data_IF_403229857850
#
_entry.id   IF_403229857850
#
_cell.length_a   1.000
_cell.length_b   1.000
_cell.length_c   1.000
_cell.angle_alpha   90.00
_cell.angle_beta   90.00
_cell.angle_gamma   90.00
#
_symmetry.space_group_name_H-M   'P 1'
#
loop_
_entity.id
_entity.type
_entity.pdbx_description
1 polymer ?
#
# COMPACT_ATOMS: atom_id res chain seq x y z
N UNK A 1 -6.28 -10.72 8.63
CA UNK A 1 -7.31 -11.70 7.48
C UNK A 1 -6.20 -11.82 6.59
N UNK A 2 -6.01 -12.32 5.62
CA UNK A 2 -5.24 -12.59 4.34
C UNK A 2 -6.30 -13.46 3.35
N UNK A 3 -6.25 -12.00 2.05
CA UNK A 3 -7.25 -12.29 0.81
C UNK A 3 -6.42 -12.77 0.10
N UNK A 4 -6.03 -14.29 -0.54
CA UNK A 4 -5.46 -14.53 -1.77
C UNK A 4 -6.02 -15.55 -2.18
N UNK A 5 -6.81 -14.92 -3.42
CA UNK A 5 -7.49 -16.18 -4.67
C UNK A 5 -7.10 -16.79 -5.35
N UNK A 6 -5.29 -17.13 -5.22
CA UNK A 6 -4.79 -18.34 -6.17
C UNK A 6 -4.36 -18.93 -5.16
N UNK A 7 -5.27 -19.86 -4.88
CA UNK A 7 -4.58 -21.05 -4.13
C UNK A 7 -3.07 -21.41 -4.48
N UNK A 8 -2.44 -21.35 -5.67
CA UNK A 8 -0.98 -21.49 -5.55
C UNK A 8 -0.05 -21.18 -4.75
N UNK A 9 -0.63 -20.08 -4.23
CA UNK A 9 0.10 -19.25 -3.31
C UNK A 9 0.07 -19.71 -2.12
N UNK A 10 0.62 -20.47 -1.72
CA UNK A 10 0.50 -21.12 -0.43
C UNK A 10 1.67 -20.33 0.87
N UNK A 11 1.14 -19.18 0.96
CA UNK A 11 1.27 -18.41 2.47
C UNK A 11 1.35 -19.22 3.75
N UNK A 12 2.57 -20.45 3.94
CA UNK A 12 2.27 -21.37 5.04
C UNK A 12 3.34 -21.29 6.21
N UNK A 13 3.73 -20.14 6.33
CA UNK A 13 5.29 -19.57 7.52
C UNK A 13 4.53 -18.64 7.83
N UNK A 14 3.66 -18.17 8.94
CA UNK A 14 3.42 -17.11 9.62
C UNK A 14 2.67 -17.74 11.14
N UNK A 15 3.74 -16.76 12.40
CA UNK A 15 3.24 -17.36 13.94
C UNK A 15 2.14 -16.67 14.14
N UNK A 16 1.27 -15.69 13.62
CA UNK A 16 -0.48 -15.57 13.52
C UNK A 16 -1.26 -16.28 13.38
N UNK A 17 -2.14 -16.56 14.28
CA UNK A 17 -3.65 -16.38 13.69
C UNK A 17 -3.72 -15.82 12.27
N UNK A 18 -4.13 -17.26 11.60
CA UNK A 18 -4.57 -16.76 9.90
C UNK A 18 -5.79 -17.27 9.60
N UNK A 19 -6.98 -16.12 9.07
CA UNK A 19 -8.18 -16.36 8.63
C UNK A 19 -7.33 -16.23 7.20
N UNK A 20 -7.57 -17.36 6.19
CA UNK A 20 -7.75 -17.63 4.79
C UNK A 20 -9.13 -17.61 4.31
N UNK A 21 -9.43 -16.35 3.21
CA UNK A 21 -10.22 -16.11 2.60
C UNK A 21 -9.99 -16.38 1.26
N UNK A 22 -10.76 -17.07 0.49
CA UNK A 22 -10.58 -17.39 -1.07
C UNK A 22 -11.10 -16.96 -2.01
N UNK A 23 -12.46 -15.82 -1.34
CA UNK A 23 -13.18 -14.76 -2.00
C UNK A 23 -12.05 -13.75 -2.73
N UNK A 24 -12.75 -13.30 -3.71
CA UNK A 24 -12.17 -12.25 -4.42
C UNK A 24 -13.02 -10.96 -3.79
N UNK A 25 -12.31 -9.86 -3.77
CA UNK A 25 -12.62 -8.69 -2.96
C UNK A 25 -13.08 -8.01 -4.33
N UNK A 26 -13.72 -6.77 -4.04
CA UNK A 26 -14.70 -6.40 -5.34
C UNK A 26 -15.77 -5.25 -4.61
N UNK A 27 -15.92 -4.08 -5.83
CA UNK A 27 -16.75 -3.15 -5.57
C UNK A 27 -18.64 -3.53 -5.00
N UNK A 28 -18.70 -4.90 -5.29
CA UNK A 28 -19.94 -5.52 -5.16
C UNK A 28 -19.87 -6.97 -4.93
N UNK A 29 -21.19 -7.57 -4.71
CA UNK A 29 -21.15 -9.15 -4.81
C UNK A 29 -21.80 -9.39 -6.15
N UNK A 30 -21.00 -9.80 -7.26
CA UNK A 30 -21.49 -10.28 -8.57
C UNK A 30 -20.49 -10.99 -9.48
N UNK A 31 -20.50 -11.81 -10.26
CA UNK A 31 -19.49 -12.28 -11.24
C UNK A 31 -18.57 -11.19 -12.34
N UNK A 32 -17.38 -11.88 -11.95
CA UNK A 32 -16.61 -10.99 -13.15
C UNK A 32 -15.85 -12.32 -13.33
N UNK A 33 -15.22 -11.57 -14.57
CA UNK A 33 -14.08 -12.13 -15.27
C UNK A 33 -12.62 -12.26 -14.64
N UNK A 34 -11.59 -13.13 -14.31
CA UNK A 34 -10.41 -12.40 -13.97
C UNK A 34 -9.21 -13.16 -14.91
N UNK A 35 -8.61 -12.61 -15.46
CA UNK A 35 -7.95 -12.74 -16.35
C UNK A 35 -6.42 -13.35 -15.73
N UNK A 36 -5.94 -14.80 -16.27
CA UNK A 36 -4.53 -15.55 -15.15
C UNK A 36 -3.70 -14.91 -16.15
N UNK A 37 -2.65 -14.05 -15.91
CA UNK A 37 -1.51 -13.81 -16.24
C UNK A 37 -0.78 -15.47 -16.49
N UNK A 38 0.51 -15.15 -17.69
CA UNK A 38 1.54 -16.46 -17.72
C UNK A 38 2.38 -16.05 -16.34
N UNK A 39 2.49 -14.79 -15.73
CA UNK A 39 3.42 -14.90 -14.35
C UNK A 39 2.09 -14.93 -12.97
N UNK A 40 1.61 -15.93 -12.47
CA UNK A 40 0.40 -15.80 -11.87
C UNK A 40 0.52 -14.18 -11.17
N UNK A 41 1.15 -14.06 -9.83
CA UNK A 41 1.30 -13.23 -9.69
C UNK A 41 1.12 -11.75 -10.09
N UNK A 42 1.13 -11.88 -11.66
CA UNK A 42 0.39 -10.71 -12.20
C UNK A 42 -1.15 -10.80 -12.91
N UNK A 43 -1.54 -11.85 -12.57
CA UNK A 43 -3.27 -12.01 -12.94
C UNK A 43 -4.30 -10.84 -12.08
N UNK A 44 -5.16 -10.39 -12.81
CA UNK A 44 -5.86 -9.11 -12.42
C UNK A 44 -7.38 -9.59 -13.11
N UNK A 45 -8.65 -8.71 -12.66
CA UNK A 45 -9.78 -8.27 -12.75
C UNK A 45 -9.90 -7.49 -14.18
N UNK A 46 -8.99 -6.27 -14.07
CA UNK A 46 -8.23 -5.89 -15.42
C UNK A 46 -7.95 -6.90 -16.56
N UNK A 47 -7.88 -6.94 -17.85
CA UNK A 47 -7.16 -7.28 -18.88
C UNK A 47 -5.67 -6.16 -19.10
N UNK A 48 -4.90 -7.23 -19.27
CA UNK A 48 -3.66 -5.69 -19.48
C UNK A 48 -3.77 -5.49 -20.57
N UNK A 49 -2.79 -3.99 -20.26
CA UNK A 49 -2.85 -3.02 -21.28
C UNK A 49 -1.87 -3.40 -22.51
N UNK A 50 -2.01 -4.16 -23.29
CA UNK A 50 -0.99 -5.00 -24.11
C UNK A 50 0.07 -3.43 -25.15
N UNK A 51 -0.96 -2.78 -25.32
CA UNK A 51 -0.92 -1.76 -26.39
C UNK A 51 0.18 -0.74 -25.72
N UNK A 52 -0.14 -0.48 -24.33
CA UNK A 52 0.73 0.52 -23.73
C UNK A 52 1.74 -0.16 -23.27
N UNK A 53 1.70 -1.25 -22.59
CA UNK A 53 2.86 -2.00 -21.92
C UNK A 53 4.05 -3.04 -22.97
N UNK A 54 3.65 -2.87 -24.27
CA UNK A 54 4.12 -3.33 -25.37
C UNK A 54 5.59 -2.34 -25.21
N UNK A 55 5.24 -1.24 -25.22
CA UNK A 55 6.30 0.18 -25.39
C UNK A 55 7.36 0.02 -24.41
N UNK A 56 7.44 -0.82 -23.50
CA UNK A 56 8.36 -0.97 -22.12
C UNK A 56 9.20 -2.21 -22.25
N UNK A 57 9.93 -2.63 -21.96
CA UNK A 57 10.44 -3.69 -21.74
C UNK A 57 10.16 -5.01 -22.15
N UNK A 58 10.43 -6.09 -22.97
CA UNK A 58 9.85 -7.13 -23.06
C UNK A 58 9.20 -8.04 -21.83
N UNK A 59 10.15 -7.65 -20.78
CA UNK A 59 9.87 -8.44 -19.03
C UNK A 59 8.28 -7.47 -18.61
N UNK A 60 8.02 -6.27 -18.80
CA UNK A 60 6.86 -6.02 -18.36
C UNK A 60 5.43 -6.43 -19.17
N UNK A 61 5.76 -6.82 -20.25
CA UNK A 61 4.35 -7.41 -21.02
C UNK A 61 4.12 -8.93 -21.56
N UNK A 62 5.38 -9.58 -21.33
CA UNK A 62 5.67 -11.06 -21.68
C UNK A 62 5.17 -11.73 -20.57
N UNK A 63 5.07 -11.37 -19.03
CA UNK A 63 4.55 -12.02 -17.97
C UNK A 63 3.47 -11.85 -17.67
N UNK A 64 2.91 -10.73 -18.30
CA UNK A 64 1.49 -10.04 -17.54
C UNK A 64 0.11 -10.58 -19.13
N UNK A 65 0.85 -11.82 -20.26
CA UNK A 65 -0.23 -11.93 -21.15
C UNK A 65 -1.10 -12.64 -20.32
N UNK A 66 -2.30 -12.34 -20.48
CA UNK A 66 -3.51 -13.73 -20.40
C UNK A 66 -3.60 -14.67 -20.87
N UNK A 67 -2.94 -15.97 -20.25
CA UNK A 67 -3.20 -17.45 -20.89
C UNK A 67 -4.21 -18.28 -20.83
N UNK A 68 -5.27 -17.44 -19.78
CA UNK A 68 -6.84 -17.92 -19.67
C UNK A 68 -7.68 -16.88 -18.84
N UNK A 69 -9.25 -17.38 -19.00
CA UNK A 69 -9.90 -16.60 -17.98
C UNK A 69 -10.92 -17.46 -17.44
N UNK A 70 -11.54 -17.14 -15.82
CA UNK A 70 -12.25 -17.52 -15.07
C UNK A 70 -12.90 -16.52 -14.87
N UNK A 71 -14.02 -17.18 -14.72
CA UNK A 71 -15.37 -16.55 -13.76
C UNK A 71 -15.49 -16.76 -12.30
N UNK A 72 -15.48 -15.51 -11.74
CA UNK A 72 -15.13 -15.46 -10.03
C UNK A 72 -16.17 -15.17 -9.63
N UNK A 73 -17.07 -15.34 -8.42
CA UNK A 73 -18.07 -14.68 -7.42
C UNK A 73 -16.55 -13.83 -6.74
N UNK A 74 -17.49 -12.59 -6.86
CA UNK A 74 -17.01 -11.23 -5.90
C UNK A 74 -17.81 -11.18 -4.25
N UNK A 75 -17.17 -10.58 -3.45
CA UNK A 75 -17.54 -9.90 -2.10
C UNK A 75 -16.50 -8.43 -1.75
N UNK A 76 -18.05 -7.80 -1.17
CA UNK A 76 -17.74 -6.88 -0.27
C UNK A 76 -16.37 -7.20 0.42
N UNK A 77 -15.44 -6.16 1.12
CA UNK A 77 -15.17 -6.21 2.11
C UNK A 77 -15.47 -6.47 3.39
N UNK A 78 -16.58 -5.41 3.52
CA UNK A 78 -17.77 -4.76 4.39
C UNK A 78 -18.02 -6.50 4.72
N UNK A 79 -19.09 -6.75 3.84
CA UNK A 79 -19.41 -8.04 3.67
C UNK A 79 -18.47 -8.86 4.75
N UNK A 80 -17.57 -9.40 4.46
CA UNK A 80 -16.46 -10.36 4.84
C UNK A 80 -16.23 -9.94 6.46
N UNK A 81 -16.12 -8.76 6.76
CA UNK A 81 -15.62 -7.88 7.72
C UNK A 81 -16.92 -8.39 8.82
N UNK A 82 -18.12 -7.70 8.15
CA UNK A 82 -19.14 -8.00 9.30
C UNK A 82 -19.52 -9.27 9.41
N UNK A 83 -19.25 -10.49 8.63
CA UNK A 83 -19.73 -11.59 8.53
C UNK A 83 -19.02 -12.87 9.91
N UNK A 84 -17.92 -11.99 9.82
CA UNK A 84 -16.62 -12.49 11.08
C UNK A 84 -16.57 -11.87 11.84
N UNK A 85 -17.29 -10.69 12.43
CA UNK A 85 -16.90 -9.79 13.45
C UNK A 85 -15.83 -9.41 13.63
N UNK A 86 -14.72 -9.28 12.70
CA UNK A 86 -13.92 -8.49 12.62
C UNK A 86 -13.25 -7.24 12.55
N UNK A 87 -12.26 -7.06 13.62
CA UNK A 87 -11.66 -5.31 13.62
C UNK A 87 -10.42 -5.23 13.28
N UNK A 88 -10.12 -4.58 12.48
CA UNK A 88 -8.65 -4.29 11.64
C UNK A 88 -8.21 -2.78 11.78
N UNK A 89 -6.89 -2.74 12.63
CA UNK A 89 -6.16 -1.50 12.97
C UNK A 89 -5.43 -1.36 11.84
N UNK A 90 -5.25 -2.00 10.73
CA UNK A 90 -4.22 -1.88 9.13
C UNK A 90 -5.07 -2.91 8.20
N UNK A 91 -4.96 -2.49 7.06
CA UNK A 91 -5.42 -3.03 6.16
C UNK A 91 -4.60 -2.93 4.86
N UNK A 92 -3.44 -4.04 4.35
CA UNK A 92 -2.97 -3.75 2.95
C UNK A 92 -3.83 -4.19 1.74
N UNK A 93 -3.56 -3.57 0.86
CA UNK A 93 -4.63 -3.96 -0.34
C UNK A 93 -3.16 -4.06 -1.16
N UNK A 94 -2.70 -4.79 -2.28
CA UNK A 94 -1.91 -5.57 -3.16
C UNK A 94 -2.17 -6.26 -4.29
N UNK A 95 -2.85 -5.47 -4.91
CA UNK A 95 -3.70 -6.66 -6.42
C UNK A 95 -3.37 -5.44 -7.32
N UNK A 96 -3.71 -6.40 -8.43
CA UNK A 96 -3.08 -5.89 -9.49
C UNK A 96 -3.79 -4.94 -10.57
N UNK A 97 -3.96 -3.94 -9.54
CA UNK A 97 -4.76 -2.76 -10.57
C UNK A 97 -6.34 -2.79 -9.78
N UNK A 98 -7.21 -3.34 -8.94
CA UNK A 98 -8.18 -3.74 -8.02
C UNK A 98 -8.42 -2.85 -6.78
N UNK A 99 -7.40 -2.08 -6.32
CA UNK A 99 -7.50 -1.53 -5.34
C UNK A 99 -8.76 -0.58 -5.07
N UNK A 100 -8.82 0.26 -6.08
CA UNK A 100 -10.08 1.36 -5.79
C UNK A 100 -11.51 0.61 -6.02
N UNK A 101 -11.39 -0.30 -6.37
CA UNK A 101 -12.89 -1.01 -6.24
C UNK A 101 -13.02 -1.65 -5.30
N UNK A 102 -11.73 -2.63 -4.82
CA UNK A 102 -11.65 -2.78 -3.47
C UNK A 102 -12.38 -1.82 -2.36
N UNK A 103 -11.63 -0.33 -2.37
CA UNK A 103 -11.63 0.11 -1.28
C UNK A 103 -13.58 0.92 -1.57
N UNK A 104 -13.84 1.31 -2.64
CA UNK A 104 -15.60 1.03 -3.14
C UNK A 104 -16.35 0.17 -2.24
N UNK A 105 -16.03 -1.08 -2.09
CA UNK A 105 -16.42 -2.09 -1.60
C UNK A 105 -15.91 -1.93 0.26
N UNK A 106 -15.26 -1.24 0.65
CA UNK A 106 -14.84 -1.12 1.95
C UNK A 106 -15.53 0.26 2.78
N UNK A 107 -16.50 0.64 2.50
CA UNK A 107 -16.95 2.34 2.73
C UNK A 107 -17.33 1.91 4.45
N UNK A 108 -17.79 1.23 4.66
CA UNK A 108 -17.69 0.71 6.16
C UNK A 108 -16.76 0.60 7.15
N UNK A 109 -15.95 0.05 6.54
CA UNK A 109 -14.94 -0.45 7.06
C UNK A 109 -13.77 1.14 7.60
N UNK A 110 -13.89 1.75 6.16
CA UNK A 110 -13.09 2.88 6.01
C UNK A 110 -13.63 3.85 7.00
N UNK A 111 -15.59 4.18 7.15
CA UNK A 111 -15.74 4.74 8.40
C UNK A 111 -15.83 4.42 9.79
N UNK A 112 -15.54 2.73 10.07
CA UNK A 112 -15.87 2.40 11.17
C UNK A 112 -14.09 2.41 12.06
N UNK A 113 -13.10 3.18 11.63
CA UNK A 113 -11.98 2.91 12.55
C UNK A 113 -10.71 2.14 12.26
N UNK A 114 -10.72 2.04 10.76
CA UNK A 114 -9.17 1.30 10.22
C UNK A 114 -8.02 2.60 10.15
N UNK A 115 -7.18 2.27 11.17
CA UNK A 115 -6.60 3.43 11.31
C UNK A 115 -5.54 3.49 10.33
N UNK A 116 -5.06 2.57 9.48
CA UNK A 116 -3.91 2.60 8.32
C UNK A 116 -4.07 2.06 7.53
N UNK A 117 -3.87 2.20 6.20
CA UNK A 117 -3.79 2.19 4.84
C UNK A 117 -2.46 1.72 4.11
N UNK A 118 -2.60 0.82 3.13
CA UNK A 118 -1.15 0.54 2.21
C UNK A 118 -2.17 -0.13 1.10
N UNK A 119 -1.78 0.79 -0.05
CA UNK A 119 -2.00 0.24 -1.03
C UNK A 119 -0.93 0.35 -1.90
N UNK A 120 -0.55 -0.83 -3.16
CA UNK A 120 -0.08 -0.39 -4.47
C UNK A 120 -0.69 -0.16 -5.51
N UNK A 121 -0.60 1.03 -6.02
CA UNK A 121 -1.61 1.71 -7.15
C UNK A 121 -0.72 1.70 -7.78
N UNK A 122 -1.38 2.13 -9.00
CA UNK A 122 -0.14 2.58 -10.22
C UNK A 122 -0.74 3.90 -11.33
N UNK A 123 0.27 4.28 -11.27
CA UNK A 123 0.31 5.75 -11.83
C UNK A 123 -0.63 5.87 -13.91
N UNK A 124 0.05 4.86 -14.51
CA UNK A 124 -0.51 4.39 -15.66
C UNK A 124 -1.20 3.05 -15.60
N UNK A 125 -2.30 3.12 -16.85
CA UNK A 125 -2.80 2.05 -16.80
C UNK A 125 -2.55 0.95 -17.17
N UNK A 126 -1.72 0.02 -16.34
CA UNK A 126 -1.17 -1.64 -16.66
C UNK A 126 -2.03 -2.37 -17.38
N UNK A 127 -3.54 -2.35 -16.45
CA UNK A 127 -4.27 -2.87 -16.73
C UNK A 127 -5.58 -1.79 -17.59
N UNK A 128 -6.08 -2.47 -18.50
CA UNK A 128 -7.16 -1.76 -19.48
C UNK A 128 -8.50 -1.12 -18.45
N UNK A 129 -8.86 0.15 -18.38
CA UNK A 129 -10.05 0.20 -17.60
C UNK A 129 -9.75 0.57 -16.22
N UNK A 130 -8.14 0.08 -15.42
CA UNK A 130 -7.91 0.03 -14.44
C UNK A 130 -7.58 1.90 -13.87
N UNK A 131 -8.39 2.18 -12.61
CA UNK A 131 -8.43 3.15 -11.69
C UNK A 131 -6.77 3.13 -11.68
N UNK A 132 -6.24 5.12 -11.59
CA UNK A 132 -5.09 5.29 -11.26
C UNK A 132 -4.91 5.61 -9.66
N UNK A 133 -3.32 5.43 -8.93
CA UNK A 133 -3.69 6.41 -7.99
C UNK A 133 -4.30 7.51 -7.19
N UNK A 134 -4.36 8.67 -8.19
CA UNK A 134 -5.07 9.70 -7.96
C UNK A 134 -6.54 9.40 -8.04
N UNK A 135 -7.38 8.16 -8.26
CA UNK A 135 -9.15 8.15 -8.07
C UNK A 135 -8.40 7.31 -6.89
N UNK A 136 -7.85 6.68 -6.57
CA UNK A 136 -7.88 6.13 -5.49
C UNK A 136 -7.26 6.91 -4.18
N UNK A 137 -6.69 8.07 -4.09
CA UNK A 137 -5.67 9.01 -3.46
C UNK A 137 -7.23 10.06 -3.10
N UNK A 138 -8.30 9.99 -3.81
CA UNK A 138 -9.37 10.66 -3.71
C UNK A 138 -10.41 10.24 -3.08
N UNK A 139 -10.31 8.78 -2.92
CA UNK A 139 -11.39 7.63 -2.14
C UNK A 139 -10.75 8.12 -0.53
N UNK A 140 -9.43 8.11 -0.81
CA UNK A 140 -8.79 8.62 0.80
C UNK A 140 -9.17 9.36 1.37
N UNK A 141 -8.70 10.47 0.70
CA UNK A 141 -9.21 11.95 1.31
C UNK A 141 -10.47 12.20 1.54
N UNK A 142 -11.08 11.21 0.64
CA UNK A 142 -13.26 11.89 0.92
C UNK A 142 -13.47 10.89 2.39
N UNK A 143 -12.46 10.24 2.70
CA UNK A 143 -13.12 9.05 4.06
C UNK A 143 -11.97 9.53 5.13
N UNK A 144 -11.36 11.12 4.90
CA UNK A 144 -10.50 10.95 6.24
C UNK A 144 -9.20 10.37 6.42
N UNK A 145 -8.62 10.21 5.36
CA UNK A 145 -7.50 9.61 5.24
C UNK A 145 -6.28 10.82 4.94
N UNK A 146 -5.19 11.05 5.65
CA UNK A 146 -3.95 11.99 4.86
C UNK A 146 -3.08 10.80 4.32
N UNK A 147 -1.91 11.52 3.55
CA UNK A 147 -0.89 10.29 2.87
C UNK A 147 0.20 10.79 3.46
N UNK A 148 0.63 9.56 4.25
CA UNK A 148 1.45 9.36 5.46
C UNK A 148 3.05 9.48 5.22
N UNK A 149 2.79 8.31 4.04
CA UNK A 149 4.49 7.97 3.11
C UNK A 149 3.94 7.97 1.23
N UNK A 150 5.32 7.92 1.21
CA UNK A 150 4.97 7.27 -0.79
C UNK A 150 6.15 6.73 -1.00
N UNK A 151 5.79 5.53 -1.41
CA UNK A 151 7.20 4.88 -1.84
C UNK A 151 6.87 4.74 -3.31
N UNK A 152 7.83 4.71 -3.89
CA UNK A 152 8.05 4.03 -5.54
C UNK A 152 8.49 3.08 -5.85
N UNK A 153 7.71 1.88 -6.08
CA UNK A 153 7.64 0.60 -6.56
C UNK A 153 8.61 0.23 -7.56
N UNK A 154 8.04 0.00 -8.99
CA UNK A 154 7.86 -0.43 -10.15
C UNK A 154 8.30 1.01 -11.15
N UNK A 155 9.91 0.69 -12.01
CA UNK A 155 10.11 1.81 -12.88
C UNK A 155 10.18 1.42 -14.41
N UNK A 156 9.42 2.04 -15.12
CA UNK A 156 9.35 1.25 -16.55
C UNK A 156 10.18 1.96 -17.54
N UNK A 157 10.98 1.51 -18.29
CA UNK A 157 11.65 1.92 -19.33
C UNK A 157 11.07 1.83 -20.56
N UNK A 158 10.96 2.93 -21.30
CA UNK A 158 10.64 2.57 -22.74
C UNK A 158 11.99 1.93 -23.78
N UNK A 159 11.70 1.13 -24.71
CA UNK A 159 12.68 0.25 -25.53
C UNK A 159 13.09 0.49 -26.64
N UNK A 160 12.66 1.87 -26.73
CA UNK A 160 13.04 2.78 -28.12
C UNK A 160 15.23 3.04 -27.86
N UNK A 161 15.33 3.12 -26.82
CA UNK A 161 17.02 2.91 -26.78
C UNK A 161 17.40 1.58 -26.08
N UNK A 162 18.87 1.60 -26.05
CA UNK A 162 19.36 0.28 -25.55
C UNK A 162 19.83 0.58 -24.14
N UNK A 163 20.15 -0.54 -23.19
CA UNK A 163 19.75 -1.17 -21.53
C UNK A 163 20.81 0.19 -21.45
N UNK A 164 21.79 0.41 -21.93
CA UNK A 164 23.50 0.91 -21.78
C UNK A 164 23.56 2.41 -21.69
N UNK A 165 21.73 3.12 -21.48
CA UNK A 165 21.88 4.92 -21.81
C UNK A 165 21.49 4.98 -21.01
N UNK A 166 22.06 5.72 -20.15
CA UNK A 166 21.50 6.89 -18.78
C UNK A 166 20.32 7.55 -18.97
N UNK A 167 18.86 6.71 -19.07
CA UNK A 167 17.63 7.42 -18.83
C UNK A 167 16.95 7.11 -17.33
N UNK A 168 16.08 8.12 -16.84
CA UNK A 168 15.30 7.99 -16.12
C UNK A 168 13.86 7.06 -16.69
N UNK A 169 13.51 6.08 -15.94
CA UNK A 169 12.40 5.01 -16.23
C UNK A 169 10.96 6.11 -15.47
N UNK A 170 10.23 5.52 -16.04
CA UNK A 170 8.35 5.71 -15.54
C UNK A 170 8.48 5.71 -14.36
N UNK A 171 7.90 6.02 -13.10
CA UNK A 171 7.72 5.20 -12.20
C UNK A 171 6.22 5.43 -12.55
N UNK A 172 5.87 3.93 -12.62
CA UNK A 172 4.63 2.79 -12.68
C UNK A 172 3.55 2.56 -11.75
N UNK A 173 4.30 2.09 -10.46
CA UNK A 173 4.01 2.18 -9.17
C UNK A 173 4.34 2.86 -8.08
N UNK A 174 3.46 2.62 -7.23
CA UNK A 174 3.17 3.48 -5.99
C UNK A 174 3.04 2.90 -4.91
N UNK A 175 3.76 2.82 -3.52
CA UNK A 175 2.78 2.64 -2.17
C UNK A 175 2.51 3.42 -1.98
N UNK A 176 1.73 3.70 -1.51
CA UNK A 176 0.46 4.44 -0.80
C UNK A 176 0.72 4.41 0.57
N UNK A 177 0.98 5.11 1.40
CA UNK A 177 0.73 4.76 3.24
C UNK A 177 0.00 6.02 3.47
N UNK A 178 -1.35 5.39 4.00
CA UNK A 178 -2.44 6.31 4.91
C UNK A 178 -2.72 5.97 6.48
N UNK A 179 -2.82 7.04 6.91
CA UNK A 179 -3.75 7.16 8.18
C UNK A 179 -4.50 8.11 8.33
N UNK A 180 -5.12 7.23 9.06
CA UNK A 180 -6.65 8.42 10.15
C UNK A 180 -5.76 9.79 10.03
N UNK A 181 -6.65 11.17 9.67
CA UNK A 181 -6.49 12.04 10.20
C UNK A 181 -6.70 12.39 11.74
N UNK A 182 -6.33 12.95 12.56
CA UNK A 182 -6.38 13.46 13.70
C UNK A 182 -7.56 13.54 14.33
N UNK A 183 -8.39 14.60 13.63
CA UNK A 183 -10.00 14.70 13.79
C UNK A 183 -10.83 13.48 12.99
N UNK A 184 -10.73 12.73 12.58
CA UNK A 184 -11.29 11.56 11.98
C UNK A 184 -11.05 10.41 13.43
N UNK A 185 -9.71 10.75 13.54
CA UNK A 185 -9.62 9.61 15.07
C UNK A 185 -10.14 9.85 15.89
N UNK A 186 -10.32 10.89 16.80
CA UNK A 186 -10.72 11.89 17.99
C UNK A 186 -12.03 11.95 17.57
N UNK A 187 -13.04 11.49 16.40
CA UNK A 187 -14.07 11.92 16.21
C UNK A 187 -14.95 10.90 16.83
N UNK A 188 -14.81 10.02 17.69
CA UNK A 188 -14.96 8.60 18.51
C UNK A 188 -14.29 8.55 19.52
N UNK A 189 -14.98 7.73 20.79
CA UNK A 189 -14.08 7.61 22.15
C UNK A 189 -13.06 6.37 21.50
N UNK A 190 -12.23 6.51 21.64
CA UNK A 190 -11.21 5.35 21.71
C UNK A 190 -11.21 4.74 22.92
N UNK A 191 -10.73 3.29 22.72
CA UNK A 191 -10.50 2.36 24.25
C UNK A 191 -8.76 2.79 24.37
N UNK A 192 -8.18 2.54 24.97
CA UNK A 192 -6.65 2.88 25.29
C UNK A 192 -5.86 1.52 24.30
N UNK A 193 -5.99 0.57 23.88
CA UNK A 193 -5.87 -0.21 23.18
C UNK A 193 -6.00 0.55 21.76
N UNK A 194 -6.61 0.82 21.45
CA UNK A 194 -6.77 1.65 19.87
C UNK A 194 -5.39 2.87 19.88
N UNK A 195 -5.85 3.74 20.84
CA UNK A 195 -4.82 4.63 21.03
C UNK A 195 -3.50 4.03 20.86
N UNK A 196 -2.89 3.03 21.87
CA UNK A 196 -1.73 2.78 21.79
C UNK A 196 -0.98 2.00 20.51
N UNK A 197 -2.28 1.37 19.63
CA UNK A 197 -1.96 0.61 18.50
C UNK A 197 -1.48 1.91 17.73
N UNK A 198 -2.40 2.43 17.74
CA UNK A 198 -2.45 4.23 16.05
C UNK A 198 -1.30 4.67 16.74
N UNK A 199 -0.93 4.92 17.74
CA UNK A 199 0.95 5.75 18.63
C UNK A 199 1.43 4.62 17.56
N UNK A 200 2.08 3.65 18.04
CA UNK A 200 2.31 2.77 17.34
C UNK A 200 2.46 2.35 16.15
N UNK A 201 2.13 2.56 15.48
CA UNK A 201 1.59 2.14 14.15
C UNK A 201 2.08 3.28 13.24
N UNK A 202 1.89 4.67 13.98
CA UNK A 202 2.64 6.18 13.36
C UNK A 202 4.47 6.19 13.60
N UNK A 203 4.77 5.63 14.85
CA UNK A 203 5.94 5.61 15.49
C UNK A 203 6.88 4.35 14.72
N UNK A 204 6.03 3.51 14.17
CA UNK A 204 6.35 2.10 13.37
C UNK A 204 7.02 2.80 11.79
N UNK A 205 6.25 3.39 11.21
CA UNK A 205 6.38 4.59 9.96
C UNK A 205 7.14 5.24 9.98
N UNK A 206 7.55 5.64 10.91
CA UNK A 206 8.18 6.67 11.03
C UNK A 206 8.17 8.84 11.33
N UNK A 207 6.52 8.21 11.77
CA UNK A 207 5.60 9.00 11.52
C UNK A 207 5.49 9.60 13.43
N UNK A 208 6.55 9.88 14.47
CA UNK A 208 6.76 9.97 15.43
C UNK A 208 5.91 11.60 16.16
N UNK A 209 6.04 12.41 15.35
CA UNK A 209 5.19 13.72 15.78
C UNK A 209 4.13 13.29 15.53
N UNK A 210 3.48 12.81 14.55
CA UNK A 210 1.48 12.58 14.76
C UNK A 210 1.25 11.18 15.55
N UNK A 211 2.71 10.19 16.15
CA UNK A 211 2.31 9.32 17.16
C UNK A 211 1.83 10.39 18.54
N UNK A 212 2.97 11.03 18.51
CA UNK A 212 3.03 12.03 20.00
C UNK A 212 1.74 13.10 19.61
N UNK A 213 1.17 13.41 19.02
CA UNK A 213 0.15 14.37 18.89
C UNK A 213 -1.40 13.14 19.09
N UNK A 214 -1.01 12.19 18.58
CA UNK A 214 -2.18 11.58 19.10
C UNK A 214 -2.01 11.16 20.67
N UNK A 215 -1.02 10.86 21.35
CA UNK A 215 -1.11 10.36 22.65
C UNK A 215 -1.27 11.45 23.51
N UNK A 216 -1.03 12.72 23.04
CA UNK A 216 -0.85 14.07 23.45
C UNK A 216 -2.49 14.27 23.89
N UNK A 217 -3.53 14.28 22.57
CA UNK A 217 -4.47 14.27 22.96
C UNK A 217 -5.67 13.81 23.90
N UNK A 218 -5.12 12.39 23.53
CA UNK A 218 -5.76 11.76 25.19
C UNK A 218 -5.74 11.97 26.57
N UNK A 219 -4.49 12.89 26.58
CA UNK A 219 -3.83 13.00 27.94
C UNK A 219 -3.83 11.58 28.69
N UNK A 220 -2.91 11.44 29.96
CA UNK A 220 -2.59 10.28 30.28
C UNK A 220 -1.11 9.17 29.78
N UNK A 221 -0.46 9.82 28.90
CA UNK A 221 0.56 9.10 27.80
C UNK A 221 1.78 9.68 28.37
N UNK A 222 1.94 10.84 28.89
CA UNK A 222 3.47 11.04 29.65
C UNK A 222 4.67 10.35 29.54
N UNK A 223 4.42 9.26 30.13
CA UNK A 223 5.88 8.29 30.44
C UNK A 223 5.70 7.78 29.14
N UNK A 224 5.21 7.31 28.22
CA UNK A 224 4.95 6.78 27.06
C UNK A 224 5.66 7.17 25.96
N UNK A 225 5.05 8.56 25.78
CA UNK A 225 6.01 9.73 24.65
C UNK A 225 7.45 9.86 25.36
N UNK A 226 7.51 9.93 26.65
CA UNK A 226 8.84 10.07 27.06
C UNK A 226 9.77 9.02 26.40
N UNK A 227 9.29 7.59 26.94
CA UNK A 227 10.04 6.82 26.59
C UNK A 227 10.26 6.50 24.84
N UNK A 228 9.42 6.72 23.80
CA UNK A 228 9.61 7.12 22.13
C UNK A 228 10.18 8.30 22.53
N UNK A 229 10.26 9.51 22.58
CA UNK A 229 11.50 10.17 22.97
C UNK A 229 12.69 10.13 22.87
N UNK A 230 12.81 9.19 24.31
CA UNK A 230 14.04 8.31 24.44
C UNK A 230 14.86 7.75 23.85
N UNK A 231 14.20 6.74 22.88
CA UNK A 231 14.38 5.66 22.04
C UNK A 231 14.71 6.87 20.38
N UNK A 232 14.26 7.60 20.07
CA UNK A 232 14.66 8.34 18.96
C UNK A 232 15.95 9.19 19.21
N UNK A 233 15.88 9.66 20.54
CA UNK A 233 17.39 10.80 21.26
C UNK A 233 18.58 9.73 20.95
N UNK A 234 18.33 8.38 21.31
CA UNK A 234 19.31 7.41 21.21
C UNK A 234 19.79 7.37 19.99
N UNK A 235 19.07 7.06 19.06
CA UNK A 235 19.26 6.82 17.38
C UNK A 235 20.08 8.13 17.15
N UNK A 236 19.60 9.66 17.07
CA UNK A 236 20.11 10.59 16.65
C UNK A 236 21.46 10.60 17.23
N UNK A 237 21.75 10.84 18.86
CA UNK A 237 23.26 10.84 19.27
C UNK A 237 24.02 9.28 18.66
N UNK A 238 23.84 8.26 18.28
CA UNK A 238 23.97 7.17 17.57
C UNK A 238 24.69 7.47 16.12
N UNK A 239 23.92 8.58 14.97
CA UNK A 239 23.52 8.87 14.12
C UNK A 239 25.18 10.13 13.66
N UNK A 240 26.39 10.19 14.63
CA UNK A 240 27.58 11.06 14.13
C UNK A 240 28.07 10.82 12.66
N UNK A 241 27.37 10.08 11.97
CA UNK A 241 27.18 10.53 10.01
C UNK A 241 26.62 10.60 9.34
N UNK A 242 24.94 11.54 10.00
CA UNK A 242 24.17 12.19 9.02
C UNK A 242 24.86 13.48 8.03
N UNK A 243 25.87 13.92 8.98
CA UNK A 243 26.56 14.44 8.53
C UNK A 243 27.28 14.69 7.66
N UNK A 244 27.91 13.25 7.64
CA UNK A 244 28.92 12.13 6.93
C UNK A 244 28.11 11.58 5.19
N UNK A 245 26.79 11.44 5.48
CA UNK A 245 25.81 11.61 4.57
C UNK A 245 25.78 12.55 3.24
N UNK A 246 25.48 13.81 4.31
CA UNK A 246 25.40 14.85 3.69
C UNK A 246 26.40 15.60 2.62
N UNK A 247 27.73 15.21 3.56
CA UNK A 247 29.33 15.85 3.13
C UNK A 247 29.95 14.83 2.34
N UNK A 248 29.24 13.52 2.05
CA UNK A 248 29.71 12.77 0.95
C UNK A 248 28.80 12.99 -0.42
N UNK A 249 27.89 13.28 -0.24
CA UNK A 249 26.33 13.68 -1.38
C UNK A 249 26.94 14.96 -2.29
N UNK A 250 27.94 15.81 -1.30
CA UNK A 250 28.07 16.95 -1.61
C UNK A 250 29.46 17.18 -2.11
N UNK A 251 30.46 16.11 -1.62
CA UNK A 251 32.03 15.79 -2.31
C UNK A 251 31.99 15.02 -3.24
N UNK A 252 31.10 14.59 -3.62
CA UNK A 252 31.00 12.73 -4.89
C UNK A 252 30.30 13.58 -5.96
N UNK A 253 29.72 15.25 -6.49
CA UNK A 253 29.50 15.79 -7.27
C UNK A 253 28.45 14.54 -8.09
N UNK A 254 27.42 14.37 -7.81
CA UNK A 254 26.08 13.33 -8.15
C UNK A 254 26.21 13.67 -9.56
N UNK A 255 26.56 12.29 -10.12
CA UNK A 255 26.13 11.58 -11.65
C UNK A 255 24.91 11.32 -10.72
N UNK A 256 24.20 11.19 -12.70
CA UNK A 256 22.86 11.29 -12.39
C UNK A 256 21.92 9.74 -11.65
N UNK A 257 21.10 10.01 -10.65
CA UNK A 257 20.07 8.62 -10.62
C UNK A 257 20.12 7.30 -11.08
N UNK A 258 20.94 6.09 -10.88
CA UNK A 258 20.80 4.74 -10.78
C UNK A 258 18.91 4.75 -10.79
N UNK A 259 18.25 4.33 -11.27
CA UNK A 259 17.14 3.66 -10.76
C UNK A 259 17.48 2.27 -9.85
N UNK A 260 16.51 2.07 -8.51
CA UNK A 260 17.03 0.93 -8.23
C UNK A 260 16.71 -0.28 -9.33
N UNK A 261 17.59 -1.32 -9.65
CA UNK A 261 17.20 -2.27 -10.40
C UNK A 261 16.50 -3.45 -9.62
N UNK A 262 15.18 -3.88 -9.71
CA UNK A 262 14.59 -4.82 -9.34
C UNK A 262 14.65 -5.96 -10.80
#
# INVERSE_FOLDING_TARGET
MCFEPNEETNISNSKATKINITNVLWNDETQIKFHIAKEKSQSSVHPPNIDLIKKFSDENWVSRQTQKTVDLQTVKLDSVINKNSFNADFLKIDTQGSEYEILEGSKETLAGGLFGVLLETWSYPFHKDQKLSYDVMKIMDENGYFLADLNKGGYYRRKNVSNNTLFLGQIGQLDLLYFETIEKFTSNQKSNEEIIKAACLADLYGMTDYSIEILNYYKNYSVLIEKILNKRKTITRNVSHQWRIEKIKNLLNFQPRIPPLH
#
